data_IF_213001436856
#
_entry.id   IF_213001436856
#
_cell.length_a   1.000
_cell.length_b   1.000
_cell.length_c   1.000
_cell.angle_alpha   90.00
_cell.angle_beta   90.00
_cell.angle_gamma   90.00
#
_symmetry.space_group_name_H-M   'P 1'
#
loop_
_entity.id
_entity.type
_entity.pdbx_description
1 polymer ?
#
# COMPACT_ATOMS: atom_id res chain seq x y z
N UNK A 1 16.74 -13.23 -17.84
CA UNK A 1 15.31 -13.31 -17.88
C UNK A 1 14.16 -12.21 -18.51
N UNK A 2 13.57 -12.39 -19.49
CA UNK A 2 12.78 -11.50 -20.09
C UNK A 2 11.36 -12.27 -20.13
N UNK A 3 10.26 -11.14 -19.48
CA UNK A 3 9.26 -10.99 -19.31
C UNK A 3 8.30 -9.64 -19.93
N UNK A 4 7.72 -9.30 -20.77
CA UNK A 4 6.81 -8.63 -20.95
C UNK A 4 5.59 -8.44 -20.68
N UNK A 5 5.15 -7.57 -19.60
CA UNK A 5 3.79 -7.50 -19.55
C UNK A 5 2.99 -6.59 -20.38
N UNK A 6 1.78 -6.88 -20.39
CA UNK A 6 0.45 -5.90 -21.20
C UNK A 6 -0.19 -5.77 -20.54
N UNK A 7 -0.96 -4.75 -20.60
CA UNK A 7 -2.51 -4.70 -20.08
C UNK A 7 -3.63 -4.92 -20.54
N UNK A 8 -4.17 -5.52 -19.85
CA UNK A 8 -5.53 -6.27 -20.96
C UNK A 8 -6.29 -4.95 -21.25
N UNK A 9 -6.90 -4.13 -22.13
CA UNK A 9 -7.98 -3.30 -22.39
C UNK A 9 -9.79 -3.92 -21.40
N UNK A 10 -9.98 -5.16 -21.38
CA UNK A 10 -11.43 -5.43 -21.16
C UNK A 10 -10.98 -6.59 -19.53
N UNK A 11 -11.51 -6.27 -18.40
CA UNK A 11 -11.81 -5.34 -17.68
C UNK A 11 -10.84 -3.92 -18.08
N UNK A 12 -11.84 -2.96 -17.71
CA UNK A 12 -10.89 -1.02 -17.90
C UNK A 12 -10.19 -1.41 -16.03
N UNK A 13 -8.57 -1.20 -16.70
CA UNK A 13 -7.75 -1.39 -15.66
C UNK A 13 -7.91 -0.58 -14.88
N UNK A 14 -7.78 -0.66 -13.36
CA UNK A 14 -8.25 -0.37 -12.13
C UNK A 14 -7.15 0.34 -11.65
N UNK A 15 -6.52 1.27 -10.73
CA UNK A 15 -5.82 1.08 -9.77
C UNK A 15 -6.83 1.19 -8.43
N UNK A 16 -6.34 0.22 -8.08
CA UNK A 16 -7.14 -0.56 -6.77
C UNK A 16 -6.33 -0.93 -5.31
N UNK A 17 -6.52 -1.32 -4.18
CA UNK A 17 -6.27 -2.09 -2.95
C UNK A 17 -7.44 -2.76 -2.72
N UNK A 18 -6.93 -3.93 -2.55
CA UNK A 18 -8.25 -4.87 -2.50
C UNK A 18 -8.42 -6.31 -0.96
N UNK A 19 -8.65 -6.54 0.07
CA UNK A 19 -8.96 -7.40 0.13
C UNK A 19 -9.44 -8.34 -0.23
N UNK A 20 -9.02 -9.96 -0.30
CA UNK A 20 -9.80 -11.29 -0.78
C UNK A 20 -9.64 -12.07 0.28
N UNK A 21 -10.53 -12.76 1.07
CA UNK A 21 -10.79 -13.59 1.65
C UNK A 21 -10.03 -15.46 1.03
N UNK A 22 -9.26 -15.94 1.35
CA UNK A 22 -8.04 -16.71 1.05
C UNK A 22 -9.28 -18.38 0.95
N UNK A 23 -9.87 -18.26 1.42
CA UNK A 23 -10.72 -19.66 1.84
C UNK A 23 -11.84 -19.65 0.65
N UNK A 24 -12.51 -18.37 0.30
CA UNK A 24 -13.55 -18.57 -0.99
C UNK A 24 -13.60 -17.72 -1.90
N UNK A 25 -12.26 -16.85 -2.16
CA UNK A 25 -11.62 -16.13 -3.30
C UNK A 25 -12.75 -14.93 -3.07
N UNK A 26 -13.68 -14.54 -2.56
CA UNK A 26 -14.62 -13.02 -2.48
C UNK A 26 -13.68 -12.11 -1.96
N UNK A 27 -14.25 -11.26 -2.69
CA UNK A 27 -13.37 -9.93 -2.43
C UNK A 27 -14.66 -8.96 -1.26
N UNK A 28 -13.59 -8.99 -0.10
CA UNK A 28 -14.05 -8.40 1.47
C UNK A 28 -14.38 -7.05 1.50
N UNK A 29 -13.17 -6.19 0.76
CA UNK A 29 -13.37 -4.83 0.31
C UNK A 29 -12.71 -4.49 -0.78
N UNK A 30 -12.91 -3.44 -1.30
CA UNK A 30 -11.77 -2.39 -2.41
C UNK A 30 -12.10 -0.90 -2.08
N UNK A 31 -10.77 -0.68 -2.16
CA UNK A 31 -10.49 0.59 -2.08
C UNK A 31 -9.64 1.00 -3.90
N UNK A 32 -10.73 2.26 -4.11
CA UNK A 32 -10.33 2.33 -5.50
C UNK A 32 -9.42 3.51 -5.45
N UNK A 33 -8.44 3.39 -6.27
CA UNK A 33 -6.94 4.83 -6.37
C UNK A 33 -7.72 5.82 -7.49
N UNK A 34 -7.54 6.78 -7.63
CA UNK A 34 -7.20 7.55 -8.90
C UNK A 34 -6.11 7.67 -9.59
N UNK A 35 -6.26 7.81 -10.95
CA UNK A 35 -5.19 7.80 -12.53
C UNK A 35 -5.22 5.89 -12.42
N UNK A 36 -3.84 6.15 -13.37
CA UNK A 36 -3.60 4.92 -13.79
C UNK A 36 -3.26 3.68 -13.23
N UNK A 37 -4.55 2.34 -13.97
CA UNK A 37 -4.05 0.64 -13.54
C UNK A 37 -2.37 0.46 -13.21
N UNK A 38 -1.33 1.52 -12.75
CA UNK A 38 0.30 0.78 -12.37
C UNK A 38 0.36 1.14 -11.01
N UNK A 39 0.24 -0.07 -10.07
CA UNK A 39 0.85 -0.42 -8.81
C UNK A 39 2.29 -1.24 -8.69
N UNK A 40 2.83 -0.81 -8.27
CA UNK A 40 4.45 -1.12 -7.69
C UNK A 40 4.28 -1.24 -6.16
N UNK A 41 4.11 -0.22 -5.42
CA UNK A 41 3.90 -0.48 -4.58
C UNK A 41 3.52 -1.48 -3.40
N UNK A 42 4.35 -2.24 -2.63
CA UNK A 42 3.74 -2.89 -1.63
C UNK A 42 3.00 -2.79 -0.52
N UNK A 43 2.78 -3.51 0.12
CA UNK A 43 1.34 -3.47 1.11
C UNK A 43 1.86 -3.89 2.64
N UNK A 44 1.91 -3.54 3.77
CA UNK A 44 2.18 -3.98 5.04
C UNK A 44 1.21 -4.47 5.65
N UNK A 45 0.96 -4.66 6.66
CA UNK A 45 -0.52 -5.35 7.52
C UNK A 45 0.24 -5.55 8.66
N UNK A 46 -0.82 -4.90 10.07
CA UNK A 46 0.00 -4.79 11.32
C UNK A 46 -1.06 -5.80 12.41
N UNK A 47 -0.74 -6.26 13.19
CA UNK A 47 -1.44 -6.78 14.28
C UNK A 47 -2.48 -5.99 14.82
N UNK A 48 -2.19 -4.96 14.83
CA UNK A 48 -3.37 -3.62 15.05
C UNK A 48 -4.63 -3.11 14.03
N UNK A 49 -4.51 -4.15 12.91
CA UNK A 49 -5.28 -3.96 11.88
C UNK A 49 -5.51 -2.69 10.90
N UNK A 50 -4.08 -2.45 10.90
CA UNK A 50 -3.60 -1.32 10.21
C UNK A 50 -2.82 -2.13 8.37
N UNK A 51 -3.46 -1.20 7.56
CA UNK A 51 -2.80 -2.02 5.73
C UNK A 51 -2.17 -0.26 5.92
N UNK A 52 -0.49 -0.59 5.53
CA UNK A 52 0.74 0.56 5.25
C UNK A 52 0.49 0.38 3.70
N UNK A 53 0.57 1.26 2.72
CA UNK A 53 0.85 1.13 1.62
C UNK A 53 1.26 2.24 0.38
N UNK A 54 2.17 2.27 -0.65
CA UNK A 54 2.10 3.12 -1.13
C UNK A 54 1.11 3.33 -2.21
N UNK A 55 0.36 4.65 -2.43
CA UNK A 55 -0.40 5.19 -3.09
C UNK A 55 0.48 5.72 -4.29
N UNK A 56 -0.35 5.34 -5.58
CA UNK A 56 0.58 5.95 -7.12
C UNK A 56 0.56 7.21 -7.24
N UNK A 57 -0.46 7.85 -6.49
CA UNK A 57 -0.57 9.49 -6.79
C UNK A 57 0.68 9.91 -6.36
N UNK A 58 1.35 9.73 -5.07
CA UNK A 58 2.60 9.70 -4.44
C UNK A 58 2.63 9.91 -3.03
N UNK A 59 1.22 9.37 -2.21
CA UNK A 59 1.81 8.99 -1.02
C UNK A 59 1.64 8.25 -0.58
N UNK A 60 2.56 8.13 1.13
CA UNK A 60 2.11 6.61 1.66
C UNK A 60 1.10 7.04 2.46
N UNK A 61 0.02 5.43 2.11
CA UNK A 61 -1.34 6.00 2.73
C UNK A 61 -1.70 5.02 4.04
N UNK A 62 -2.51 4.73 4.75
CA UNK A 62 -2.72 3.90 5.77
C UNK A 62 -4.79 3.75 5.65
N UNK A 63 -4.65 2.73 5.74
CA UNK A 63 -6.59 2.06 6.17
C UNK A 63 -6.49 0.81 6.36
N UNK A 64 -7.73 0.89 7.10
CA UNK A 64 -7.99 -0.04 7.87
C UNK A 64 -8.45 -1.31 7.55
N UNK A 65 -8.15 -2.58 7.75
CA UNK A 65 -7.59 -4.13 7.45
C UNK A 65 -9.15 -4.35 7.45
N UNK A 66 -10.08 -4.43 8.17
CA UNK A 66 -11.38 -4.77 8.10
C UNK A 66 -12.62 -4.12 6.94
N UNK A 67 -12.24 -2.69 7.26
CA UNK A 67 -12.88 -2.48 5.99
C UNK A 67 -12.53 -1.74 4.98
N UNK A 68 -10.71 -1.20 4.51
CA UNK A 68 -10.63 -0.53 3.51
C UNK A 68 -10.60 0.69 3.96
N UNK A 69 -10.85 1.22 4.65
CA UNK A 69 -11.40 2.83 4.82
C UNK A 69 -10.11 3.27 5.17
N UNK A 70 -9.65 4.34 3.74
CA UNK A 70 -8.35 5.49 4.43
C UNK A 70 -7.98 5.85 5.79
N UNK A 71 -7.23 5.91 6.62
CA UNK A 71 -6.87 5.93 8.40
C UNK A 71 -6.26 7.69 8.29
N UNK A 72 -5.32 7.84 7.05
CA UNK A 72 -3.81 8.64 6.93
C UNK A 72 -3.50 8.56 6.44
N UNK A 73 -2.73 9.93 5.44
CA UNK A 73 -1.75 9.90 4.19
C UNK A 73 -0.85 10.64 4.76
N UNK A 74 0.10 10.71 4.09
CA UNK A 74 1.53 11.42 3.93
C UNK A 74 2.22 11.45 2.05
N UNK A 75 2.30 12.69 1.96
CA UNK A 75 2.74 12.83 0.81
C UNK A 75 4.08 13.04 0.13
N UNK A 76 4.64 12.17 -0.46
CA UNK A 76 5.82 11.61 -0.42
C UNK A 76 6.33 12.57 -1.98
N UNK A 77 5.60 12.42 -2.73
CA UNK A 77 5.50 13.12 -4.15
C UNK A 77 6.70 11.77 -4.51
N UNK A 78 6.68 10.72 -4.68
CA UNK A 78 7.23 9.71 -5.33
C UNK A 78 6.87 8.71 -5.97
N UNK A 79 6.76 8.22 -6.98
CA UNK A 79 6.78 6.70 -7.57
C UNK A 79 7.23 5.51 -6.83
N UNK A 80 6.18 4.90 -6.42
CA UNK A 80 6.95 3.56 -5.52
C UNK A 80 7.05 2.32 -6.48
N UNK A 81 8.16 1.83 -5.75
CA UNK A 81 9.13 0.46 -6.23
C UNK A 81 9.02 0.06 -5.18
N UNK A 82 9.24 0.13 -3.82
CA UNK A 82 9.56 -0.65 -2.73
C UNK A 82 7.95 -0.55 -1.77
N UNK A 83 8.46 -1.97 -0.64
CA UNK A 83 7.07 -2.22 0.06
C UNK A 83 7.67 -0.93 1.31
N UNK A 84 6.61 -1.02 2.01
CA UNK A 84 6.60 -0.78 3.66
C UNK A 84 7.42 -1.62 4.28
N UNK A 85 8.36 -1.47 4.99
CA UNK A 85 8.39 -2.63 6.50
C UNK A 85 8.31 -1.78 7.89
N UNK A 86 8.34 -2.47 8.90
CA UNK A 86 8.13 -2.30 10.10
C UNK A 86 9.11 -2.70 10.99
N UNK A 87 9.90 -1.97 12.44
CA UNK A 87 10.65 -2.67 13.36
C UNK A 87 10.33 -1.80 13.95
N UNK A 88 11.23 -2.57 15.30
CA UNK A 88 10.96 -2.25 16.96
C UNK A 88 12.51 -0.97 16.81
N UNK A 89 12.51 -0.25 17.55
CA UNK A 89 13.40 0.71 17.99
C UNK A 89 13.37 1.62 19.27
N UNK A 90 14.06 1.40 19.94
CA UNK A 90 13.96 1.53 21.92
C UNK A 90 12.30 1.89 22.51
N UNK A 91 12.13 0.64 22.29
CA UNK A 91 10.78 0.32 22.79
C UNK A 91 9.36 0.63 21.95
N UNK A 92 9.61 1.65 20.96
CA UNK A 92 8.42 2.02 19.80
C UNK A 92 8.95 1.29 18.34
N UNK A 93 7.57 1.47 17.94
CA UNK A 93 7.29 0.63 16.55
C UNK A 93 7.48 1.69 16.01
N UNK A 94 8.32 1.48 14.79
CA UNK A 94 8.47 2.61 13.68
C UNK A 94 7.93 1.93 12.18
N UNK A 95 7.66 2.61 10.99
CA UNK A 95 7.45 1.78 9.82
C UNK A 95 8.53 2.65 9.02
N UNK A 96 8.83 2.25 8.25
CA UNK A 96 10.33 2.47 7.39
C UNK A 96 9.60 2.50 5.53
N UNK A 97 10.07 3.18 4.59
CA UNK A 97 9.78 2.74 3.16
C UNK A 97 10.84 3.70 2.70
N UNK A 98 11.78 3.16 1.47
CA UNK A 98 12.42 3.88 0.38
C UNK A 98 11.53 4.71 -0.35
N UNK A 99 11.28 6.13 -0.31
CA UNK A 99 10.24 6.87 -1.08
C UNK A 99 11.69 7.76 -2.12
N UNK A 100 11.65 6.83 -3.30
CA UNK A 100 12.54 7.27 -4.31
C UNK A 100 13.73 6.98 -3.83
N UNK A 101 14.45 8.66 -3.37
CA UNK A 101 16.30 8.31 -3.25
C UNK A 101 15.98 8.30 -1.67
N UNK A 102 15.28 8.60 -0.88
CA UNK A 102 15.01 8.57 0.47
C UNK A 102 14.85 7.65 1.74
N UNK A 103 15.10 7.85 2.02
CA UNK A 103 14.23 6.47 3.77
C UNK A 103 13.48 7.53 4.07
N UNK A 104 12.32 6.99 4.29
CA UNK A 104 11.45 7.69 5.51
C UNK A 104 10.51 6.93 6.17
N UNK A 105 10.74 7.08 7.29
CA UNK A 105 10.52 6.61 9.01
C UNK A 105 9.42 7.37 9.91
N UNK A 106 8.36 6.90 9.89
CA UNK A 106 7.45 7.43 11.17
C UNK A 106 6.88 6.36 12.48
N UNK A 107 6.96 6.93 13.36
CA UNK A 107 6.78 6.27 14.86
C UNK A 107 5.79 6.25 15.02
N UNK A 108 4.62 4.67 15.43
CA UNK A 108 3.81 4.41 15.48
C UNK A 108 3.37 5.02 17.06
N UNK A 109 2.38 6.33 17.33
CA UNK A 109 2.11 6.42 18.33
C UNK A 109 0.83 5.49 19.29
N UNK A 110 1.62 5.24 20.74
CA UNK A 110 0.40 4.83 21.02
C UNK A 110 -1.01 5.35 21.23
#
# INVERSE_FOLDING_TARGET
MGGSQRTAPDPEPQRILKAIDIFTGEIAWTLPQPGPANSWGGTLTTASGLVIFGEEGGALMVADASKGNPLWSFETNQTWRASPMTYMFDGRQFVAVAAGPNIIAFAIHE
#
